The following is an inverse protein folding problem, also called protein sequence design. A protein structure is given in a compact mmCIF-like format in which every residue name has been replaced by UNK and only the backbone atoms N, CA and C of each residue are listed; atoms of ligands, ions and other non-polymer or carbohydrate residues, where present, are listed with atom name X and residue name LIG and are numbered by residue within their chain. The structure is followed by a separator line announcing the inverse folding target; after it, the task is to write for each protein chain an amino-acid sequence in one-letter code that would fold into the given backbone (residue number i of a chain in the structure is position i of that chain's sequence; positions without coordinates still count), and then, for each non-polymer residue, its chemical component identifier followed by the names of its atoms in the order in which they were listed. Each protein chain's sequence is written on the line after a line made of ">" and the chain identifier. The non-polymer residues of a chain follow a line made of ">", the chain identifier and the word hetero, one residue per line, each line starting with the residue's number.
data_IF_491360285800
#
_entry.id   IF_491360285800
#
_cell.length_a   1.000
_cell.length_b   1.000
_cell.length_c   1.000
_cell.angle_alpha   90.00
_cell.angle_beta   90.00
_cell.angle_gamma   90.00
#
_symmetry.space_group_name_H-M   'P 1'
#
loop_
_entity.id
_entity.type
_entity.pdbx_description
1 polymer ?
#
# COMPACT_ATOMS: atom_id res chain seq x y z
N UNK A 1 -15.71 25.01 -28.07
CA UNK A 1 -14.49 23.30 -27.62
C UNK A 1 -14.55 23.26 -26.13
N UNK A 2 -15.00 22.59 -25.31
CA UNK A 2 -15.37 22.15 -23.78
C UNK A 2 -13.98 21.92 -23.51
N UNK A 3 -13.19 22.25 -22.97
CA UNK A 3 -11.90 21.88 -22.13
C UNK A 3 -12.37 20.51 -21.30
N UNK A 4 -11.76 19.38 -21.86
CA UNK A 4 -12.11 17.99 -20.98
C UNK A 4 -10.66 18.18 -20.48
N UNK A 5 -10.51 18.89 -19.47
CA UNK A 5 -9.78 18.58 -18.15
C UNK A 5 -11.05 17.74 -17.53
N UNK A 6 -10.18 16.53 -17.48
CA UNK A 6 -10.53 15.28 -16.19
C UNK A 6 -10.18 15.63 -14.83
N UNK A 7 -11.20 15.82 -14.24
CA UNK A 7 -11.04 16.62 -13.34
C UNK A 7 -10.19 15.43 -12.34
N UNK A 8 -9.24 15.30 -12.41
CA UNK A 8 -8.05 14.16 -11.79
C UNK A 8 -8.49 14.29 -10.14
N UNK A 9 -9.62 13.43 -9.37
CA UNK A 9 -9.94 13.68 -8.50
C UNK A 9 -8.48 13.47 -7.51
N UNK A 10 -8.11 14.68 -6.69
CA UNK A 10 -7.14 14.22 -5.85
C UNK A 10 -6.80 12.99 -4.93
N UNK A 11 -6.26 12.27 -5.56
CA UNK A 11 -6.61 10.97 -4.74
C UNK A 11 -5.51 10.48 -3.43
N UNK A 12 -5.49 10.93 -2.30
CA UNK A 12 -4.50 10.31 -1.30
C UNK A 12 -3.91 9.14 -0.89
N UNK A 13 -2.79 9.21 -0.83
CA UNK A 13 -1.72 8.46 -0.98
C UNK A 13 -0.91 8.09 0.63
N UNK A 14 -0.91 6.95 1.01
CA UNK A 14 0.07 6.74 2.28
C UNK A 14 0.78 5.08 1.94
N UNK A 15 1.83 5.14 2.67
CA UNK A 15 2.98 4.39 2.40
C UNK A 15 3.06 3.32 4.04
N UNK A 16 3.86 2.26 4.29
CA UNK A 16 3.90 2.22 5.20
C UNK A 16 5.65 1.57 4.82
N UNK A 17 6.85 1.81 5.42
CA UNK A 17 7.93 1.25 5.61
C UNK A 17 7.84 -0.49 6.39
N UNK A 18 8.69 -0.84 5.55
CA UNK A 18 8.87 -2.61 5.42
C UNK A 18 9.43 -3.26 7.12
N UNK A 19 10.26 -2.12 7.53
CA UNK A 19 11.25 -2.27 8.63
C UNK A 19 10.53 -1.73 9.67
N UNK A 20 10.55 -0.35 9.93
CA UNK A 20 10.69 0.06 10.78
C UNK A 20 9.12 0.43 11.65
N UNK A 21 7.57 -0.03 10.21
CA UNK A 21 6.42 0.54 10.22
C UNK A 21 6.29 2.05 10.17
N UNK A 22 7.07 2.95 10.17
CA UNK A 22 6.85 4.05 9.89
C UNK A 22 5.36 4.44 8.87
N UNK A 23 4.68 5.01 8.94
CA UNK A 23 3.61 5.41 7.69
C UNK A 23 3.84 6.95 7.53
N UNK A 24 4.10 6.76 5.99
CA UNK A 24 4.38 8.43 5.51
C UNK A 24 3.40 8.39 4.58
N UNK A 25 2.38 9.95 5.06
CA UNK A 25 0.92 10.16 4.74
C UNK A 25 1.15 11.21 3.23
N UNK A 26 0.48 11.66 2.38
CA UNK A 26 0.74 12.40 1.45
C UNK A 26 0.60 13.89 1.92
N UNK A 27 1.78 15.04 1.69
CA UNK A 27 1.67 15.55 2.31
C UNK A 27 2.41 16.90 3.82
N UNK A 28 2.94 14.76 4.02
CA UNK A 28 3.60 14.89 5.91
C UNK A 28 5.26 14.88 5.50
N UNK A 29 5.77 15.72 6.34
CA UNK A 29 7.34 15.77 5.96
C UNK A 29 7.99 14.74 7.08
N UNK A 30 7.66 14.20 8.19
CA UNK A 30 7.60 13.55 9.29
C UNK A 30 7.09 12.37 9.11
N UNK A 31 7.07 10.90 9.31
CA UNK A 31 6.49 10.02 8.98
C UNK A 31 5.80 9.68 11.03
N UNK A 32 4.69 8.82 10.67
CA UNK A 32 4.40 8.84 12.35
C UNK A 32 4.47 7.42 12.57
N UNK A 33 4.80 7.12 13.87
CA UNK A 33 5.29 5.49 14.02
C UNK A 33 3.87 4.78 14.34
N UNK A 34 3.61 3.70 13.46
CA UNK A 34 2.54 2.84 13.24
C UNK A 34 1.70 2.46 14.86
N UNK A 35 2.94 2.35 15.78
CA UNK A 35 2.79 1.77 17.01
C UNK A 35 2.21 2.46 18.02
N UNK A 36 2.23 4.18 17.25
CA UNK A 36 1.69 5.90 17.65
C UNK A 36 0.28 5.86 18.09
N UNK A 37 -0.24 5.02 16.64
CA UNK A 37 -1.81 5.45 16.13
C UNK A 37 -2.41 4.49 17.55
N UNK A 38 -3.95 4.72 17.57
CA UNK A 38 -5.15 4.08 17.84
C UNK A 38 -4.83 2.29 17.27
N UNK A 39 -4.88 1.28 18.26
CA UNK A 39 -5.43 0.20 18.49
C UNK A 39 -5.80 0.05 16.71
N UNK A 40 -6.74 -0.02 16.86
CA UNK A 40 -7.70 -0.06 15.72
C UNK A 40 -7.08 0.24 14.43
N UNK A 41 -6.99 1.49 14.28
CA UNK A 41 -6.24 1.86 13.31
C UNK A 41 -4.34 1.21 13.12
N UNK A 42 -3.87 0.77 13.44
CA UNK A 42 -2.20 -0.17 13.62
C UNK A 42 -2.82 -1.39 13.20
N UNK A 43 -3.80 -2.33 13.93
CA UNK A 43 -4.36 -3.28 13.56
C UNK A 43 -4.69 -3.79 11.93
N UNK A 44 -5.90 -2.22 11.51
CA UNK A 44 -6.28 -2.23 9.91
C UNK A 44 -5.11 -2.06 8.71
N UNK A 45 -3.75 -1.47 9.11
CA UNK A 45 -3.09 -0.92 8.45
C UNK A 45 -1.93 -2.19 8.46
N UNK A 46 -1.82 -3.12 9.20
CA UNK A 46 -1.28 -4.13 9.19
C UNK A 46 -1.85 -5.17 8.48
N UNK A 47 -2.97 -5.45 8.53
CA UNK A 47 -4.09 -6.37 8.25
C UNK A 47 -3.82 -6.26 6.34
N UNK A 48 -4.06 -4.97 6.09
CA UNK A 48 -4.12 -4.53 4.55
C UNK A 48 -2.91 -4.92 3.80
N UNK A 49 -1.61 -4.53 4.72
CA UNK A 49 -0.24 -5.16 4.59
C UNK A 49 -0.14 -6.50 4.56
N UNK A 50 -0.45 -7.21 5.22
CA UNK A 50 -0.50 -8.47 5.10
C UNK A 50 -1.22 -9.05 3.99
N UNK A 51 -2.69 -8.70 3.45
CA UNK A 51 -3.35 -8.96 2.62
C UNK A 51 -2.91 -8.78 1.23
N UNK A 52 -2.29 -7.33 1.08
CA UNK A 52 -1.81 -7.40 -0.17
C UNK A 52 -0.47 -8.12 -0.11
N UNK A 53 0.94 -8.69 0.65
CA UNK A 53 1.86 -9.76 0.41
C UNK A 53 1.33 -10.54 0.57
N UNK A 54 -0.06 -11.90 1.21
CA UNK A 54 -0.33 -12.83 0.64
C UNK A 54 -0.93 -13.12 -1.18
N UNK A 55 -1.89 -12.01 -1.53
CA UNK A 55 -1.83 -11.75 -2.45
C UNK A 55 -0.57 -11.35 -3.70
N UNK A 56 0.14 -10.58 -3.49
CA UNK A 56 1.37 -10.89 -4.19
C UNK A 56 2.16 -11.79 -4.75
N UNK A 57 2.72 -12.77 -2.80
CA UNK A 57 2.85 -14.02 -3.64
C UNK A 57 2.03 -15.05 -3.98
N UNK A 58 0.93 -14.98 -3.98
CA UNK A 58 -0.10 -15.83 -4.14
C UNK A 58 0.17 -16.14 -5.84
N UNK A 59 -0.19 -14.76 -6.23
CA UNK A 59 -0.18 -14.22 -7.39
C UNK A 59 1.08 -14.86 -8.66
N UNK A 60 2.42 -14.15 -7.84
CA UNK A 60 3.34 -14.40 -8.53
C UNK A 60 3.62 -16.12 -8.47
N UNK A 61 3.30 -16.39 -7.26
CA UNK A 61 3.53 -18.57 -7.55
C UNK A 61 2.53 -18.90 -8.63
N UNK A 62 1.01 -18.58 -8.87
CA UNK A 62 0.22 -19.10 -9.64
C UNK A 62 0.98 -18.31 -11.03
N UNK A 63 1.73 -17.30 -11.45
CA UNK A 63 2.67 -17.13 -12.36
C UNK A 63 3.37 -18.40 -12.80
N UNK A 64 4.42 -18.04 -11.92
CA UNK A 64 5.83 -19.63 -11.89
C UNK A 64 5.16 -20.88 -12.61
N UNK A 65 3.87 -21.23 -11.41
CA UNK A 65 3.30 -22.69 -12.04
C UNK A 65 2.98 -22.39 -13.52
N UNK A 66 2.85 -21.46 -13.77
CA UNK A 66 2.25 -21.14 -15.52
C UNK A 66 3.46 -21.04 -16.37
N UNK A 67 4.75 -21.32 -16.10
CA UNK A 67 5.71 -20.72 -17.14
C UNK A 67 5.85 -19.48 -17.13
N UNK A 68 5.14 -18.32 -16.84
CA UNK A 68 5.27 -16.85 -17.23
C UNK A 68 6.03 -16.56 -16.66
N UNK A 69 6.78 -16.57 -15.48
CA UNK A 69 7.71 -16.03 -14.64
C UNK A 69 8.80 -17.25 -14.06
N UNK A 70 10.08 -16.58 -14.50
CA UNK A 70 11.18 -17.68 -14.11
C UNK A 70 11.87 -17.07 -12.70
N UNK A 71 12.91 -18.13 -12.18
CA UNK A 71 12.94 -17.82 -10.67
C UNK A 71 13.60 -16.26 -10.72
#
# INVERSE_FOLDING_TARGET
>A
MKDLRLEIKKIRFISLAKKENKLYIEGQKEPLLLKELPREIFNLILQLRDEAHRFAISYHRKLRKRGLLEN
#
